data_IF_163902107065
#
_entry.id   IF_163902107065
#
_cell.length_a   1.000
_cell.length_b   1.000
_cell.length_c   1.000
_cell.angle_alpha   90.00
_cell.angle_beta   90.00
_cell.angle_gamma   90.00
#
_symmetry.space_group_name_H-M   'P 1'
#
loop_
_entity.id
_entity.type
_entity.pdbx_description
1 polymer ?
#
# COMPACT_ATOMS: atom_id res chain seq x y z
N UNK A 1 1.28 -10.65 24.95
CA UNK A 1 1.80 -10.26 26.26
C UNK A 1 3.03 -10.89 26.76
N UNK A 2 4.02 -10.52 27.51
CA UNK A 2 5.03 -11.02 28.51
C UNK A 2 4.55 -12.18 29.51
N UNK A 3 5.05 -12.98 30.02
CA UNK A 3 5.00 -13.27 31.71
C UNK A 3 4.47 -12.08 32.87
N UNK A 4 5.98 -10.88 32.60
CA UNK A 4 5.32 -9.56 33.55
C UNK A 4 4.41 -8.82 33.12
N UNK A 5 3.45 -9.30 32.19
CA UNK A 5 2.33 -8.60 31.58
C UNK A 5 2.62 -7.69 30.85
N UNK A 6 4.01 -7.07 30.53
CA UNK A 6 4.61 -5.92 29.45
C UNK A 6 4.07 -6.52 27.95
N UNK A 7 3.13 -5.67 27.31
CA UNK A 7 2.42 -5.68 25.71
C UNK A 7 3.87 -5.43 24.99
N UNK A 8 4.13 -6.37 24.59
CA UNK A 8 5.25 -6.22 22.85
C UNK A 8 4.27 -6.21 21.69
N UNK A 9 3.96 -5.47 20.70
CA UNK A 9 3.72 -5.03 19.64
C UNK A 9 4.75 -5.13 18.26
N UNK A 10 4.24 -6.11 17.44
CA UNK A 10 5.54 -6.71 15.79
C UNK A 10 4.67 -6.39 15.08
N UNK A 11 4.78 -5.50 14.43
CA UNK A 11 4.34 -4.37 13.30
C UNK A 11 5.30 -5.03 12.32
N UNK A 12 4.95 -6.10 11.22
CA UNK A 12 5.37 -6.62 10.05
C UNK A 12 5.27 -5.50 8.93
N UNK A 13 6.55 -5.05 8.36
CA UNK A 13 6.70 -4.50 7.34
C UNK A 13 7.02 -4.75 5.64
N UNK A 14 8.12 -5.42 5.50
CA UNK A 14 8.53 -6.26 4.51
C UNK A 14 9.14 -7.58 5.08
N UNK A 15 9.08 -8.54 3.81
CA UNK A 15 9.44 -9.77 4.42
C UNK A 15 10.74 -9.75 3.59
N UNK A 16 11.12 -10.78 4.27
CA UNK A 16 13.25 -10.17 4.36
C UNK A 16 13.08 -12.03 3.70
N UNK A 17 13.19 -12.82 4.19
CA UNK A 17 12.95 -14.63 3.88
C UNK A 17 11.88 -15.16 3.92
N UNK A 18 11.53 -15.53 2.97
CA UNK A 18 11.89 -15.17 1.64
C UNK A 18 11.29 -13.84 1.71
N UNK A 19 11.79 -12.88 0.38
CA UNK A 19 11.89 -11.76 0.17
C UNK A 19 10.24 -11.48 -0.49
N UNK A 20 9.55 -12.82 -0.97
CA UNK A 20 8.10 -12.69 -1.82
C UNK A 20 7.22 -12.66 -1.03
N UNK A 21 6.34 -10.96 -0.73
CA UNK A 21 4.81 -11.98 0.27
C UNK A 21 4.16 -12.70 -0.10
N UNK A 22 4.17 -13.44 -1.48
CA UNK A 22 3.10 -14.66 -1.62
C UNK A 22 4.01 -15.75 -1.07
N UNK A 23 4.99 -15.96 -1.36
CA UNK A 23 6.62 -17.15 -1.30
C UNK A 23 5.96 -16.95 0.90
N UNK A 24 6.87 -15.79 1.46
CA UNK A 24 6.62 -15.55 2.53
C UNK A 24 5.22 -16.31 3.32
N UNK A 25 4.18 -15.78 3.10
CA UNK A 25 2.96 -16.26 3.39
C UNK A 25 2.78 -17.85 3.43
N UNK A 26 2.99 -18.42 2.26
CA UNK A 26 3.44 -20.03 2.36
C UNK A 26 4.37 -20.91 3.20
N UNK A 27 5.28 -20.02 3.87
CA UNK A 27 5.96 -20.20 4.49
C UNK A 27 5.31 -21.48 6.03
N UNK A 28 6.10 -22.45 6.14
CA UNK A 28 5.09 -23.78 7.18
C UNK A 28 6.09 -23.71 8.40
N UNK A 29 7.20 -23.02 8.58
CA UNK A 29 8.16 -23.07 9.71
C UNK A 29 8.59 -22.03 10.24
N UNK A 30 8.72 -21.11 9.23
CA UNK A 30 9.65 -20.02 9.51
C UNK A 30 9.72 -18.93 8.91
N UNK A 31 9.25 -17.51 8.92
CA UNK A 31 9.36 -16.67 8.05
C UNK A 31 9.87 -15.42 8.95
N UNK A 32 10.73 -14.62 7.80
CA UNK A 32 11.46 -13.39 8.70
C UNK A 32 11.08 -12.03 7.87
N UNK A 33 11.33 -11.17 8.93
CA UNK A 33 10.20 -10.02 8.35
C UNK A 33 11.35 -8.80 8.87
N UNK A 34 11.20 -7.43 8.27
CA UNK A 34 11.15 -6.37 8.84
C UNK A 34 10.32 -5.81 9.60
N UNK A 35 10.29 -5.45 10.99
CA UNK A 35 9.41 -5.23 11.91
C UNK A 35 9.37 -3.87 12.43
N UNK A 36 8.49 -3.09 12.68
CA UNK A 36 8.12 -2.13 13.93
C UNK A 36 8.15 -2.81 15.47
N UNK A 37 8.58 -2.44 15.92
CA UNK A 37 8.17 -3.25 17.43
C UNK A 37 7.84 -2.06 18.42
N UNK A 38 6.82 -2.07 19.02
CA UNK A 38 5.93 -0.77 19.90
C UNK A 38 6.25 -1.58 21.54
N UNK A 39 6.68 -0.40 22.23
CA UNK A 39 7.41 -1.28 23.60
C UNK A 39 8.17 -1.84 23.46
N UNK A 40 9.04 -1.30 22.97
CA UNK A 40 10.87 -2.16 22.16
C UNK A 40 11.63 -2.32 23.63
N UNK A 41 11.53 -1.04 24.14
CA UNK A 41 12.24 -0.68 25.66
C UNK A 41 11.33 -1.87 26.71
N UNK A 42 10.73 -2.41 26.59
CA UNK A 42 10.59 -4.00 27.03
C UNK A 42 10.85 -5.18 26.54
N UNK A 43 11.14 -5.50 25.71
CA UNK A 43 11.79 -6.94 24.76
C UNK A 43 13.35 -6.85 24.99
N UNK A 44 14.00 -6.63 26.08
CA UNK A 44 15.02 -6.55 26.59
C UNK A 44 16.35 -7.67 26.04
N UNK A 45 15.68 -8.86 26.16
CA UNK A 45 16.51 -10.23 25.58
C UNK A 45 15.55 -11.60 24.91
N UNK A 46 16.03 -12.23 24.91
CA UNK A 46 15.59 -13.48 24.00
C UNK A 46 14.33 -13.74 23.47
N UNK A 47 13.74 -14.54 23.15
CA UNK A 47 12.44 -15.06 21.85
C UNK A 47 11.52 -14.73 23.00
N UNK A 48 9.99 -14.50 21.98
CA UNK A 48 8.86 -14.22 22.69
C UNK A 48 8.46 -15.05 22.66
N UNK A 49 7.17 -15.61 23.63
CA UNK A 49 6.42 -16.96 23.24
C UNK A 49 5.23 -16.87 23.08
N UNK A 50 4.37 -17.42 22.25
CA UNK A 50 2.45 -17.09 22.41
C UNK A 50 1.92 -18.63 21.93
N UNK A 51 1.60 -18.82 22.89
CA UNK A 51 0.67 -20.47 21.93
C UNK A 51 -1.15 -20.04 22.00
N UNK A 52 -1.39 -20.38 20.88
CA UNK A 52 -2.52 -20.25 20.24
C UNK A 52 -3.27 -21.72 19.73
N UNK A 53 -4.17 -21.62 19.45
CA UNK A 53 -5.06 -23.02 18.86
C UNK A 53 -5.12 -22.26 17.30
N UNK A 54 -4.74 -22.76 16.35
CA UNK A 54 -4.42 -22.56 15.09
C UNK A 54 -5.04 -23.63 14.17
N UNK A 55 -6.20 -23.64 13.44
CA UNK A 55 -6.74 -25.03 13.06
C UNK A 55 -6.98 -26.23 13.97
N UNK A 56 -7.63 -26.06 14.88
CA UNK A 56 -7.75 -27.05 16.02
C UNK A 56 -6.72 -27.57 16.62
N UNK A 57 -5.06 -27.08 16.17
CA UNK A 57 -4.08 -27.52 17.58
C UNK A 57 -3.42 -26.35 18.12
N UNK A 58 -2.93 -26.46 19.19
CA UNK A 58 -1.97 -25.87 19.89
C UNK A 58 -0.52 -25.71 19.25
N UNK A 59 -0.30 -24.18 18.89
CA UNK A 59 0.75 -23.92 18.66
C UNK A 59 1.69 -22.74 18.90
N UNK A 60 3.09 -23.39 19.59
CA UNK A 60 3.44 -22.38 19.58
C UNK A 60 4.27 -21.17 18.66
N UNK A 61 3.83 -19.62 18.64
CA UNK A 61 4.65 -19.14 17.49
C UNK A 61 5.97 -18.52 18.84
N UNK A 62 7.56 -18.47 18.11
CA UNK A 62 8.60 -17.85 18.41
C UNK A 62 8.58 -16.90 17.63
N UNK A 63 8.98 -15.48 18.36
CA UNK A 63 9.22 -14.48 17.72
C UNK A 63 10.71 -14.05 18.47
N UNK A 64 12.22 -13.80 17.08
CA UNK A 64 13.13 -13.97 17.74
C UNK A 64 13.73 -12.51 17.07
N UNK A 65 14.17 -11.29 18.12
CA UNK A 65 14.41 -10.48 17.26
C UNK A 65 15.95 -10.29 16.76
N UNK A 66 16.50 -9.47 15.55
CA UNK A 66 17.45 -9.64 15.10
C UNK A 66 18.13 -8.04 14.86
N UNK A 67 18.51 -8.22 13.96
CA UNK A 67 19.71 -6.59 13.83
C UNK A 67 18.98 -5.59 13.54
N UNK A 68 19.01 -4.26 14.21
CA UNK A 68 18.41 -2.98 13.86
C UNK A 68 18.45 -2.69 12.55
N UNK A 69 17.49 -1.97 11.80
CA UNK A 69 17.99 -1.13 10.53
C UNK A 69 16.85 0.06 10.73
N UNK A 70 17.75 1.35 11.27
CA UNK A 70 16.53 2.20 11.01
C UNK A 70 16.05 2.11 12.78
N UNK A 71 14.89 2.59 12.44
CA UNK A 71 13.98 2.60 12.91
C UNK A 71 13.04 1.42 13.32
N UNK A 72 13.61 0.25 12.57
CA UNK A 72 12.94 -1.14 12.26
C UNK A 72 13.75 -2.15 13.00
N UNK A 73 13.04 -3.61 12.90
CA UNK A 73 14.53 -4.43 13.52
C UNK A 73 13.85 -5.94 12.34
N UNK A 74 15.01 -6.56 12.07
CA UNK A 74 14.68 -7.86 11.69
C UNK A 74 13.83 -8.66 12.77
N UNK A 75 12.87 -9.52 12.28
CA UNK A 75 12.34 -10.60 13.45
C UNK A 75 12.18 -11.99 12.75
N UNK A 76 12.51 -13.27 13.15
CA UNK A 76 12.53 -14.31 12.85
C UNK A 76 11.39 -15.02 13.49
N UNK A 77 9.96 -15.11 13.26
CA UNK A 77 8.93 -15.65 13.48
C UNK A 77 9.22 -17.64 13.25
N UNK A 78 9.17 -18.44 14.01
CA UNK A 78 9.27 -19.64 13.73
C UNK A 78 7.60 -20.68 14.76
N UNK A 79 7.62 -21.25 14.39
CA UNK A 79 6.37 -22.41 15.08
C UNK A 79 6.42 -23.85 14.50
N UNK A 80 6.28 -24.39 15.55
CA UNK A 80 6.22 -26.05 15.72
C UNK A 80 5.13 -27.12 14.88
N UNK A 81 4.45 -26.01 14.15
CA UNK A 81 3.45 -27.11 13.29
C UNK A 81 3.94 -26.63 11.35
N UNK A 82 4.10 -27.71 10.95
CA UNK A 82 4.19 -27.64 9.45
C UNK A 82 2.80 -27.29 8.54
N UNK A 83 2.13 -28.10 9.36
CA UNK A 83 0.60 -27.89 8.61
C UNK A 83 -0.13 -26.30 8.61
N UNK A 84 0.25 -25.25 9.08
CA UNK A 84 0.44 -24.15 9.50
C UNK A 84 1.06 -23.26 8.52
N UNK A 85 0.40 -22.29 7.54
CA UNK A 85 1.61 -21.45 7.30
C UNK A 85 1.81 -19.73 7.20
N UNK A 86 2.54 -19.21 7.44
CA UNK A 86 2.47 -17.64 8.15
C UNK A 86 1.42 -16.93 8.17
N UNK A 87 0.51 -17.39 6.78
CA UNK A 87 -0.95 -16.72 6.69
C UNK A 87 -1.96 -17.18 7.81
N UNK A 88 -1.67 -18.12 8.31
CA UNK A 88 -2.48 -19.10 9.63
C UNK A 88 -2.22 -18.55 10.67
N UNK A 89 -0.84 -18.48 10.79
CA UNK A 89 -0.31 -17.33 12.32
C UNK A 89 -1.33 -16.29 12.17
N UNK A 90 -0.93 -14.89 11.24
CA UNK A 90 -1.06 -13.63 11.21
C UNK A 90 -2.83 -13.78 11.37
N UNK A 91 -3.28 -14.49 10.64
CA UNK A 91 -4.68 -14.83 10.36
C UNK A 91 -5.47 -14.98 12.50
N UNK A 92 -4.56 -15.91 13.07
CA UNK A 92 -4.89 -16.23 14.44
C UNK A 92 -4.33 -15.92 15.55
N UNK A 93 -2.88 -14.99 15.51
CA UNK A 93 -2.38 -14.53 16.37
C UNK A 93 -2.39 -12.87 16.20
N UNK A 94 -2.49 -12.56 15.13
CA UNK A 94 -2.75 -11.09 14.72
C UNK A 94 -3.60 -10.15 14.66
N UNK A 95 -3.44 -9.09 14.94
CA UNK A 95 -4.54 -7.91 15.08
C UNK A 95 -4.84 -7.46 14.04
N UNK A 96 -6.05 -6.93 12.82
CA UNK A 96 -6.01 -6.04 12.34
C UNK A 96 -5.31 -4.86 12.39
N UNK A 97 -4.46 -3.69 12.16
CA UNK A 97 -3.85 -2.81 12.66
C UNK A 97 -5.21 -1.71 11.78
N UNK A 98 -5.75 -1.11 12.91
CA UNK A 98 -6.83 0.33 12.61
C UNK A 98 -5.41 1.63 12.48
N UNK A 99 -6.14 2.37 11.96
CA UNK A 99 -5.16 3.96 11.96
C UNK A 99 -5.43 4.18 13.29
N UNK A 100 -3.99 4.55 14.18
CA UNK A 100 -3.49 5.39 15.01
C UNK A 100 -4.56 5.86 16.10
N UNK A 101 -5.12 6.99 14.54
CA UNK A 101 -5.91 8.16 14.58
C UNK A 101 -6.84 7.63 16.00
N UNK A 102 -7.80 6.94 15.81
CA UNK A 102 -9.03 6.03 15.99
C UNK A 102 -8.80 6.06 17.61
N UNK A 103 -7.74 5.92 18.17
CA UNK A 103 -7.74 5.81 19.57
C UNK A 103 -8.38 4.59 20.67
N UNK A 104 -8.75 3.77 20.05
CA UNK A 104 -9.69 2.44 20.41
C UNK A 104 -8.75 1.43 19.95
N UNK A 105 -8.69 0.43 20.63
CA UNK A 105 -8.72 -1.06 20.20
C UNK A 105 -9.48 -2.01 19.33
N UNK A 106 -9.07 -2.28 17.87
CA UNK A 106 -9.68 -3.18 17.13
C UNK A 106 -10.66 -4.02 17.71
N UNK A 107 -12.01 -4.04 16.55
CA UNK A 107 -13.18 -4.64 17.49
C UNK A 107 -13.30 -5.61 16.27
N UNK A 108 -14.09 -6.66 16.56
CA UNK A 108 -14.47 -7.90 15.99
C UNK A 108 -15.51 -7.38 14.50
N UNK A 109 -16.26 -6.33 14.77
CA UNK A 109 -16.19 -5.82 13.35
C UNK A 109 -15.89 -4.84 12.26
N UNK A 110 -14.58 -4.62 13.26
CA UNK A 110 -13.17 -4.05 11.83
C UNK A 110 -12.63 -5.07 11.05
N UNK A 111 -13.07 -6.21 11.60
CA UNK A 111 -12.38 -7.09 10.28
C UNK A 111 -13.10 -7.34 9.12
N UNK A 112 -14.72 -6.54 9.44
CA UNK A 112 -15.70 -6.91 8.22
C UNK A 112 -15.83 -5.08 7.61
N UNK A 113 -15.68 -4.35 8.79
CA UNK A 113 -15.88 -2.92 8.19
C UNK A 113 -14.46 -2.24 7.61
N UNK A 114 -13.41 -2.33 8.06
CA UNK A 114 -12.55 -2.16 7.60
C UNK A 114 -11.54 -3.05 6.44
N UNK A 115 -12.41 -3.55 5.22
CA UNK A 115 -12.37 -4.65 4.16
C UNK A 115 -12.81 -3.79 3.24
N UNK A 116 -12.36 -4.30 1.81
CA UNK A 116 -13.12 -3.53 0.63
C UNK A 116 -13.75 -5.08 0.48
N UNK A 117 -14.50 -5.07 -0.27
CA UNK A 117 -15.61 -6.00 -0.93
C UNK A 117 -15.13 -7.15 -2.04
N UNK A 118 -13.98 -6.50 -2.80
CA UNK A 118 -12.66 -6.87 -3.65
C UNK A 118 -11.40 -7.21 -3.32
N UNK A 119 -11.29 -7.50 -1.43
CA UNK A 119 -10.35 -7.83 -1.05
C UNK A 119 -10.09 -9.03 -1.22
N UNK A 120 -8.64 -9.64 -2.26
CA UNK A 120 -8.72 -11.54 -2.55
C UNK A 120 -7.23 -11.84 -1.77
N UNK A 121 -6.12 -10.47 -1.20
CA UNK A 121 -4.78 -11.29 -1.07
C UNK A 121 -5.16 -10.19 0.12
N UNK A 122 -4.76 -11.64 1.00
CA UNK A 122 -4.14 -10.90 2.62
C UNK A 122 -2.46 -10.49 2.34
N UNK A 123 -2.07 -9.82 3.37
CA UNK A 123 -0.74 -9.33 3.71
C UNK A 123 -0.84 -7.42 3.25
N UNK A 124 -1.67 -6.72 3.32
CA UNK A 124 -1.49 -5.08 3.27
C UNK A 124 -1.57 -5.04 4.70
N UNK A 125 -1.22 -4.27 5.58
CA UNK A 125 -1.10 -3.27 7.32
C UNK A 125 -2.33 -2.22 7.13
N UNK A 126 -2.27 -1.55 5.47
CA UNK A 126 -3.66 -0.70 5.67
C UNK A 126 -4.56 -1.15 4.50
N UNK A 127 -5.97 -1.31 5.16
CA UNK A 127 -7.08 -1.38 3.73
C UNK A 127 -6.87 -0.32 2.75
N UNK A 128 -7.21 -0.22 1.54
CA UNK A 128 -7.47 0.90 0.82
C UNK A 128 -8.67 1.74 1.43
N UNK A 129 -9.28 2.55 1.81
CA UNK A 129 -9.94 3.06 2.56
C UNK A 129 -11.29 3.52 2.00
N UNK A 130 -10.49 4.46 0.81
CA UNK A 130 -11.28 4.93 0.01
C UNK A 130 -12.23 4.06 -1.12
N UNK A 131 -11.87 2.41 -1.08
CA UNK A 131 -12.61 1.35 -1.62
C UNK A 131 -13.94 0.87 -0.54
N UNK A 132 -13.81 1.03 0.47
CA UNK A 132 -14.96 1.08 1.32
C UNK A 132 -16.33 1.22 1.15
N UNK A 133 -15.93 2.75 0.54
CA UNK A 133 -17.44 2.91 -0.43
C UNK A 133 -17.94 2.41 -1.71
N UNK A 134 -17.37 1.42 -2.10
CA UNK A 134 -18.00 0.82 -3.00
C UNK A 134 -18.64 -0.57 -2.66
N UNK A 135 -19.72 -0.40 -2.49
CA UNK A 135 -20.57 -2.11 -2.38
C UNK A 135 -20.51 -2.84 -3.92
N UNK A 136 -21.14 -4.08 -3.71
CA UNK A 136 -21.54 -5.44 -4.50
C UNK A 136 -23.08 -4.03 -5.11
N UNK A 137 -23.75 -3.35 -5.18
CA UNK A 137 -24.69 -2.84 -5.73
C UNK A 137 -24.01 -1.85 -7.02
N UNK A 138 -22.87 -0.74 -5.90
CA UNK A 138 -22.11 -0.01 -6.62
C UNK A 138 -21.15 -0.09 -7.79
N UNK A 139 -20.63 -1.52 -7.73
CA UNK A 139 -19.69 -2.62 -8.45
C UNK A 139 -20.58 -2.84 -9.69
N UNK A 140 -21.37 -3.76 -9.51
CA UNK A 140 -22.53 -3.75 -10.76
C UNK A 140 -23.24 -2.66 -11.10
N UNK A 141 -23.72 -1.26 -10.81
CA UNK A 141 -24.18 -0.32 -11.49
C UNK A 141 -23.00 0.07 -12.29
N UNK A 142 -21.69 0.18 -12.07
CA UNK A 142 -20.69 0.14 -12.88
C UNK A 142 -20.28 -0.17 -13.97
N UNK A 143 -20.67 -1.22 -14.02
CA UNK A 143 -20.54 -2.49 -15.07
C UNK A 143 -21.59 -2.47 -16.04
N UNK A 144 -22.78 -2.53 -15.49
CA UNK A 144 -23.93 -2.25 -16.14
C UNK A 144 -23.80 -0.99 -17.12
N UNK A 145 -23.24 0.64 -16.91
CA UNK A 145 -23.11 1.65 -17.58
C UNK A 145 -21.63 1.11 -18.00
N UNK A 146 -21.02 0.04 -18.56
CA UNK A 146 -20.47 -0.02 -19.51
C UNK A 146 -18.76 0.85 -18.66
N UNK A 147 -18.37 1.17 -17.56
CA UNK A 147 -17.16 1.11 -16.61
C UNK A 147 -16.58 -0.36 -16.72
N UNK A 148 -15.45 -0.06 -17.18
CA UNK A 148 -14.18 -1.39 -17.00
C UNK A 148 -13.54 -0.85 -15.67
N UNK A 149 -12.83 -2.16 -15.28
CA UNK A 149 -13.00 -2.08 -13.56
C UNK A 149 -11.96 -2.74 -13.45
N UNK A 150 -10.53 -2.52 -13.27
CA UNK A 150 -9.42 -3.14 -13.15
C UNK A 150 -8.60 -3.26 -11.41
N UNK A 151 -8.15 -4.24 -11.67
CA UNK A 151 -7.02 -3.84 -10.18
C UNK A 151 -5.68 -3.83 -10.41
N UNK A 152 -5.41 -2.78 -9.43
CA UNK A 152 -3.56 -2.87 -9.14
C UNK A 152 -3.53 -3.42 -7.63
N UNK A 153 -2.58 -4.04 -7.35
CA UNK A 153 -1.96 -4.59 -5.99
C UNK A 153 -0.79 -3.70 -5.59
N UNK A 154 -0.71 -3.46 -4.73
CA UNK A 154 -0.51 -2.41 -3.82
C UNK A 154 -0.09 -2.88 -2.43
N UNK A 155 1.72 -3.36 -2.28
CA UNK A 155 1.77 -3.83 -0.59
C UNK A 155 2.36 -2.50 0.06
N UNK A 156 1.20 -2.22 0.74
CA UNK A 156 1.34 -1.29 1.64
C UNK A 156 2.00 -1.46 3.07
N UNK A 157 3.08 -1.09 3.38
CA UNK A 157 4.34 -1.22 4.50
C UNK A 157 3.51 -0.19 5.99
N UNK A 158 3.79 -0.38 6.92
CA UNK A 158 3.18 0.17 8.20
C UNK A 158 4.04 1.77 8.19
N UNK A 159 4.39 1.93 7.67
CA UNK A 159 5.14 3.26 6.95
C UNK A 159 4.24 4.59 7.05
N UNK A 160 3.21 3.86 6.27
CA UNK A 160 1.84 5.24 5.47
C UNK A 160 1.46 5.83 7.00
N UNK A 161 1.84 5.06 8.01
CA UNK A 161 0.77 5.82 9.34
C UNK A 161 1.89 6.63 10.21
N UNK A 162 3.24 6.97 9.41
CA UNK A 162 3.60 7.91 10.17
C UNK A 162 3.69 9.13 9.91
N UNK A 163 3.53 10.38 10.90
CA UNK A 163 3.42 11.29 10.27
C UNK A 163 4.42 12.18 9.68
N UNK A 164 4.44 13.17 8.80
CA UNK A 164 5.28 14.09 8.07
C UNK A 164 5.77 14.73 9.16
N UNK A 165 6.79 14.26 9.60
CA UNK A 165 7.93 15.37 10.53
C UNK A 165 8.52 16.14 10.57
N UNK A 166 9.11 16.48 9.34
CA UNK A 166 9.96 17.59 8.41
C UNK A 166 8.67 18.75 7.94
N UNK A 167 9.32 19.63 8.43
CA UNK A 167 8.48 21.27 8.24
C UNK A 167 8.98 21.53 6.57
N UNK A 168 9.74 20.70 5.76
CA UNK A 168 9.90 21.01 4.23
C UNK A 168 9.42 19.11 3.70
N UNK A 169 8.93 19.90 2.84
CA UNK A 169 8.81 18.41 1.81
C UNK A 169 10.61 17.20 1.01
N UNK A 170 11.05 17.99 1.44
CA UNK A 170 12.56 17.62 1.10
C UNK A 170 13.03 16.79 1.68
N UNK A 171 12.83 17.19 3.56
CA UNK A 171 13.64 16.59 4.40
C UNK A 171 12.43 15.02 5.00
N UNK A 172 11.37 14.71 4.13
CA UNK A 172 10.59 13.47 4.04
C UNK A 172 11.17 12.90 3.12
N UNK A 173 11.07 11.64 3.97
CA UNK A 173 11.74 10.70 3.10
C UNK A 173 10.11 9.41 2.88
N UNK A 174 9.65 9.25 2.33
CA UNK A 174 8.95 8.26 1.50
C UNK A 174 9.04 6.87 1.40
N UNK A 175 7.99 5.83 1.70
CA UNK A 175 8.62 4.69 1.97
C UNK A 175 8.22 4.01 0.80
N UNK A 176 8.74 3.04 0.48
CA UNK A 176 9.06 2.22 -0.64
C UNK A 176 7.79 1.14 -0.57
N UNK A 177 6.68 1.30 -1.63
CA UNK A 177 5.74 0.64 -1.81
C UNK A 177 5.46 -0.33 -3.05
N UNK A 178 5.69 -1.46 -2.64
CA UNK A 178 5.48 -2.63 -3.94
C UNK A 178 4.33 -2.88 -4.21
N UNK A 179 4.41 -2.57 -6.03
CA UNK A 179 3.62 -2.70 -6.75
C UNK A 179 3.27 -4.26 -7.84
N UNK A 180 2.01 -4.50 -7.93
CA UNK A 180 2.23 -5.70 -9.10
C UNK A 180 0.92 -5.60 -9.66
N UNK A 181 0.98 -5.24 -11.32
CA UNK A 181 0.54 -4.75 -12.41
C UNK A 181 0.00 -5.94 -13.26
N UNK A 182 -1.24 -6.18 -13.60
CA UNK A 182 -1.52 -7.54 -14.58
C UNK A 182 -0.66 -6.78 -16.15
N UNK A 183 -0.36 -7.45 -17.05
CA UNK A 183 -0.50 -6.94 -18.43
C UNK A 183 -1.58 -6.37 -19.00
N UNK A 184 -2.89 -7.41 -19.01
CA UNK A 184 -4.27 -6.53 -18.92
C UNK A 184 -4.53 -5.79 -19.06
N UNK A 185 -4.22 -4.81 -17.33
CA UNK A 185 -4.25 -3.63 -17.09
C UNK A 185 -3.92 -2.54 -17.57
N UNK A 186 -2.45 -2.87 -18.57
CA UNK A 186 -1.98 -1.76 -19.04
C UNK A 186 -2.33 -2.07 -20.47
N UNK A 187 -2.25 -3.10 -21.49
CA UNK A 187 -3.52 -3.42 -22.40
C UNK A 187 -5.31 -2.27 -22.27
N UNK A 188 -5.47 -2.57 -21.29
CA UNK A 188 -7.12 -1.61 -21.39
C UNK A 188 -6.53 -0.16 -20.78
N UNK A 189 -5.69 -0.22 -19.99
CA UNK A 189 -5.36 1.36 -20.32
C UNK A 189 -4.78 2.17 -21.17
N UNK A 190 -3.91 1.68 -22.37
CA UNK A 190 -4.05 1.88 -23.41
C UNK A 190 -4.80 1.77 -24.55
N UNK A 191 -5.74 1.58 -24.40
CA UNK A 191 -7.30 0.97 -25.22
C UNK A 191 -7.88 2.61 -24.38
N UNK A 192 -7.85 3.07 -23.29
CA UNK A 192 -8.65 4.15 -22.75
C UNK A 192 -7.46 5.45 -22.42
N UNK A 193 -7.13 5.23 -23.38
CA UNK A 193 -6.25 6.48 -24.36
C UNK A 193 -5.39 6.58 -22.97
N UNK A 194 -4.68 5.94 -22.30
CA UNK A 194 -3.75 6.04 -20.76
C UNK A 194 -4.76 7.24 -19.57
N UNK A 195 -5.98 6.97 -19.39
CA UNK A 195 -6.67 7.35 -18.71
C UNK A 195 -7.65 6.91 -17.60
N UNK A 196 -7.90 6.83 -16.61
CA UNK A 196 -8.12 6.38 -15.54
C UNK A 196 -8.98 6.91 -14.53
N UNK A 197 -9.74 6.43 -13.84
CA UNK A 197 -10.23 6.79 -12.19
C UNK A 197 -9.88 6.53 -11.38
N UNK A 198 -8.99 6.52 -10.72
CA UNK A 198 -8.25 6.13 -9.87
C UNK A 198 -9.06 6.02 -8.11
N UNK A 199 -9.58 4.98 -7.78
CA UNK A 199 -9.60 4.54 -6.16
C UNK A 199 -9.20 4.67 -4.80
N UNK A 200 -8.36 5.51 -4.28
CA UNK A 200 -7.24 5.28 -3.44
C UNK A 200 -5.90 6.24 -3.79
N UNK A 201 -5.39 6.70 -2.60
CA UNK A 201 -4.28 7.49 -2.76
C UNK A 201 -3.30 6.42 -3.36
N UNK A 202 -3.46 5.26 -2.93
CA UNK A 202 -2.65 3.84 -3.21
C UNK A 202 -2.42 3.84 -4.93
N UNK A 203 -3.93 3.95 -5.37
CA UNK A 203 -4.03 3.60 -6.54
C UNK A 203 -3.40 4.53 -7.83
N UNK A 204 -3.75 5.80 -7.43
CA UNK A 204 -3.52 7.08 -8.24
C UNK A 204 -1.82 7.11 -7.42
N UNK A 205 -0.60 6.36 -6.80
CA UNK A 205 0.61 6.40 -6.89
C UNK A 205 0.97 5.11 -7.66
N UNK A 206 0.57 4.23 -7.61
CA UNK A 206 1.13 3.08 -8.32
C UNK A 206 0.77 3.83 -9.87
N UNK A 207 -0.70 3.78 -10.72
CA UNK A 207 -0.46 4.08 -11.84
C UNK A 207 0.27 5.05 -12.52
N UNK A 208 0.59 6.63 -11.87
CA UNK A 208 1.24 7.46 -11.53
C UNK A 208 2.78 6.84 -12.23
N UNK A 209 2.91 6.01 -11.11
CA UNK A 209 4.50 5.32 -10.92
C UNK A 209 4.91 4.51 -12.54
N UNK A 210 3.91 3.95 -12.84
CA UNK A 210 3.90 3.29 -14.49
C UNK A 210 4.04 4.11 -15.64
N UNK A 211 3.86 5.23 -15.41
CA UNK A 211 4.69 6.32 -16.40
C UNK A 211 5.38 6.76 -16.44
N UNK A 212 6.28 6.54 -15.27
CA UNK A 212 8.07 6.73 -14.92
C UNK A 212 8.56 5.30 -15.21
N UNK A 213 7.80 4.41 -15.04
CA UNK A 213 8.39 2.66 -15.31
C UNK A 213 8.72 2.90 -17.13
N UNK A 214 8.11 3.19 -17.77
CA UNK A 214 8.01 3.26 -19.11
C UNK A 214 8.52 4.29 -19.50
N UNK A 215 9.23 5.54 -18.81
CA UNK A 215 10.07 6.42 -19.12
C UNK A 215 11.31 5.50 -19.22
N UNK A 216 11.96 5.09 -18.22
CA UNK A 216 12.74 4.43 -17.39
C UNK A 216 13.37 3.14 -18.46
N UNK A 217 12.42 2.43 -19.23
CA UNK A 217 12.05 1.19 -19.92
C UNK A 217 12.52 2.01 -21.52
N UNK A 218 12.03 3.39 -21.41
CA UNK A 218 12.39 3.91 -22.80
C UNK A 218 14.02 4.08 -23.52
N UNK A 219 14.70 3.97 -22.18
CA UNK A 219 16.21 4.91 -21.79
C UNK A 219 16.94 3.33 -22.13
N UNK A 220 16.45 2.41 -21.28
CA UNK A 220 16.93 0.83 -21.34
C UNK A 220 15.57 -0.16 -21.46
N UNK A 221 16.12 -0.42 -22.29
CA UNK A 221 14.96 -1.91 -22.74
C UNK A 221 15.19 -2.94 -22.02
N UNK A 222 15.78 -3.30 -21.84
CA UNK A 222 16.86 -4.49 -20.66
C UNK A 222 16.94 -4.04 -19.23
N UNK A 223 16.40 -2.59 -18.79
CA UNK A 223 16.54 -2.91 -17.32
C UNK A 223 15.80 -3.54 -16.60
N UNK A 224 16.83 -3.78 -15.49
CA UNK A 224 16.16 -4.59 -14.43
C UNK A 224 15.03 -4.49 -13.50
N UNK A 225 14.54 -5.37 -12.98
CA UNK A 225 13.43 -5.27 -11.96
C UNK A 225 13.60 -4.17 -11.54
N UNK A 226 14.90 -3.79 -10.36
CA UNK A 226 15.22 -2.91 -9.40
C UNK A 226 15.53 -1.85 -10.30
N UNK A 227 16.26 -1.53 -11.23
CA UNK A 227 15.92 -0.57 -12.20
C UNK A 227 14.55 0.25 -12.47
N UNK A 228 13.49 -0.93 -12.39
CA UNK A 228 12.27 -0.02 -12.61
C UNK A 228 12.03 0.33 -11.54
N UNK A 229 12.14 0.42 -10.53
CA UNK A 229 12.13 1.49 -9.34
C UNK A 229 11.86 2.87 -9.35
N UNK A 230 10.79 3.30 -8.78
CA UNK A 230 10.15 4.83 -9.05
C UNK A 230 11.03 5.47 -7.77
N UNK A 231 11.79 6.61 -8.33
CA UNK A 231 12.58 7.09 -6.98
C UNK A 231 11.27 8.17 -6.47
N UNK A 232 11.40 8.34 -5.51
CA UNK A 232 10.77 9.67 -5.15
C UNK A 232 10.72 10.47 -5.57
N UNK A 233 11.58 11.26 -6.30
CA UNK A 233 12.03 12.42 -6.70
C UNK A 233 12.06 12.92 -8.13
N UNK A 234 11.92 11.78 -9.03
CA UNK A 234 12.11 11.32 -10.29
C UNK A 234 11.06 12.34 -11.15
N UNK A 235 10.06 12.51 -10.75
CA UNK A 235 9.06 12.92 -11.57
C UNK A 235 9.45 14.51 -11.73
N UNK A 236 10.40 14.66 -11.00
CA UNK A 236 10.50 16.36 -10.66
C UNK A 236 12.17 16.66 -11.30
N UNK A 237 12.91 15.51 -11.55
CA UNK A 237 14.48 15.26 -12.30
C UNK A 237 14.37 14.84 -13.54
N UNK A 238 13.35 13.94 -14.23
CA UNK A 238 13.16 13.78 -15.54
C UNK A 238 13.29 14.80 -16.86
N UNK A 239 14.18 14.70 -17.40
CA UNK A 239 13.90 15.44 -18.53
C UNK A 239 12.91 15.03 -19.79
N UNK A 240 12.77 13.64 -19.64
CA UNK A 240 12.17 13.05 -20.85
C UNK A 240 10.61 13.15 -20.52
N UNK A 241 10.32 13.50 -21.79
CA UNK A 241 8.93 13.71 -21.79
C UNK A 241 8.50 12.94 -23.04
N UNK A 242 7.51 12.10 -22.49
CA UNK A 242 7.24 10.67 -23.48
C UNK A 242 5.31 10.91 -23.39
N UNK A 243 4.30 10.97 -24.75
CA UNK A 243 3.13 10.53 -23.54
C UNK A 243 2.72 9.45 -23.29
N UNK A 244 1.74 9.86 -22.40
CA UNK A 244 1.28 8.25 -21.64
C UNK A 244 1.06 7.11 -22.05
N UNK A 245 0.74 7.59 -23.65
CA UNK A 245 0.68 6.24 -24.82
C UNK A 245 1.77 5.29 -24.93
N UNK A 246 2.77 6.33 -25.57
CA UNK A 246 4.07 5.86 -25.42
C UNK A 246 4.49 5.38 -24.58
N UNK A 247 4.85 5.74 -23.28
CA UNK A 247 5.14 5.01 -21.84
C UNK A 247 4.49 3.84 -21.59
N UNK A 248 3.15 3.64 -21.35
CA UNK A 248 2.59 2.17 -21.62
C UNK A 248 3.01 1.28 -22.16
N UNK A 249 3.00 1.80 -23.90
CA UNK A 249 3.34 0.92 -24.72
C UNK A 249 4.99 0.45 -24.56
N UNK A 250 5.89 1.39 -24.12
CA UNK A 250 6.60 0.76 -23.93
C UNK A 250 7.50 -0.40 -23.00
N UNK A 251 6.16 -0.27 -21.77
CA UNK A 251 6.34 -1.04 -20.12
C UNK A 251 5.54 -2.48 -21.35
N UNK A 252 4.47 -2.36 -22.07
CA UNK A 252 3.83 -3.60 -22.56
C UNK A 252 4.59 -4.56 -23.39
N UNK A 253 5.83 -3.34 -24.37
CA UNK A 253 6.84 -4.00 -25.03
C UNK A 253 7.87 -4.49 -24.07
N UNK A 254 8.28 -4.33 -23.06
CA UNK A 254 8.86 -5.15 -21.87
C UNK A 254 8.27 -6.36 -21.55
N UNK A 255 7.17 -6.36 -21.08
CA UNK A 255 6.56 -7.41 -20.41
C UNK A 255 6.43 -8.94 -21.65
N UNK A 256 5.63 -8.20 -22.86
CA UNK A 256 6.21 -9.13 -23.97
C UNK A 256 7.82 -9.84 -24.43
N UNK A 257 9.05 -8.62 -24.05
CA UNK A 257 10.18 -9.43 -24.32
C UNK A 257 10.58 -10.06 -23.12
N UNK A 258 9.95 -9.81 -21.83
CA UNK A 258 10.41 -10.98 -20.92
C UNK A 258 9.19 -11.93 -20.74
N UNK A 259 8.09 -12.30 -21.15
CA UNK A 259 7.34 -13.44 -21.24
C UNK A 259 6.70 -13.32 -19.89
N UNK A 260 6.19 -11.52 -19.17
CA UNK A 260 5.81 -11.27 -18.03
C UNK A 260 3.81 -11.14 -18.25
N UNK A 261 3.23 -12.10 -17.40
CA UNK A 261 1.77 -11.02 -17.07
C UNK A 261 1.87 -11.02 -16.23
N UNK A 262 2.47 -10.32 -15.27
CA UNK A 262 2.07 -9.02 -14.48
C UNK A 262 4.03 -8.07 -14.22
N UNK A 263 3.62 -6.72 -14.11
CA UNK A 263 4.97 -6.30 -13.98
C UNK A 263 4.50 -5.94 -12.51
N UNK A 264 5.82 -6.36 -11.59
CA UNK A 264 6.33 -6.47 -10.31
C UNK A 264 7.27 -5.48 -10.22
N UNK A 265 6.97 -4.44 -9.65
CA UNK A 265 8.46 -3.22 -9.07
C UNK A 265 7.98 -2.73 -7.98
N UNK A 266 8.30 -1.67 -7.12
CA UNK A 266 8.37 -0.26 -6.84
C UNK A 266 8.40 0.54 -6.57
N UNK A 267 7.46 1.31 -5.92
CA UNK A 267 7.51 3.07 -5.67
C UNK A 267 7.96 3.95 -4.67
N UNK A 268 8.74 5.18 -4.79
CA UNK A 268 8.75 6.07 -3.56
C UNK A 268 8.01 7.57 -3.84
N UNK A 269 7.49 7.42 -5.03
CA UNK A 269 6.75 8.61 -6.07
C UNK A 269 6.20 9.21 -4.75
N UNK A 270 6.56 10.54 -4.63
CA UNK A 270 6.05 11.53 -3.70
C UNK A 270 5.11 12.60 -5.14
N UNK A 271 3.91 12.97 -4.64
CA UNK A 271 3.03 13.79 -5.62
C UNK A 271 3.06 14.95 -5.13
N UNK A 272 3.02 16.12 -5.46
CA UNK A 272 3.44 17.81 -4.78
C UNK A 272 2.43 18.75 -5.36
N UNK A 273 2.40 19.35 -5.07
CA UNK A 273 1.64 20.67 -5.71
C UNK A 273 3.31 20.83 -6.86
N UNK A 274 2.60 21.09 -8.29
CA UNK A 274 3.64 20.92 -9.33
C UNK A 274 3.42 20.05 -10.28
N UNK A 275 3.12 18.72 -9.97
CA UNK A 275 3.05 17.75 -10.03
C UNK A 275 1.84 17.63 -11.69
N UNK A 276 2.65 17.45 -12.97
CA UNK A 276 0.97 17.08 -13.60
C UNK A 276 1.08 15.43 -13.78
N UNK A 277 -0.51 15.18 -13.46
CA UNK A 277 -0.92 14.11 -13.49
C UNK A 277 -0.51 13.38 -15.30
N UNK A 278 -0.26 12.16 -15.05
CA UNK A 278 -0.37 11.57 -16.69
C UNK A 278 -1.57 10.54 -16.97
N UNK A 279 -1.85 9.69 -16.11
CA UNK A 279 -2.69 8.83 -15.54
C UNK A 279 -3.82 9.31 -15.57
N UNK A 280 -4.34 9.85 -14.08
CA UNK A 280 -5.32 9.58 -13.21
C UNK A 280 -5.59 11.25 -14.04
N UNK A 281 -7.27 11.16 -14.16
CA UNK A 281 -7.95 11.89 -14.60
C UNK A 281 -9.16 12.28 -13.91
N UNK A 282 -9.18 11.30 -12.99
CA UNK A 282 -10.32 11.15 -11.78
C UNK A 282 -10.07 10.65 -10.77
N UNK A 283 -10.53 11.04 -8.95
CA UNK A 283 -10.06 10.33 -8.71
C UNK A 283 -10.75 10.49 -7.28
N UNK A 284 -11.36 9.50 -6.59
CA UNK A 284 -11.98 8.85 -5.70
C UNK A 284 -11.25 8.82 -4.48
N UNK A 285 -11.37 9.54 -3.08
CA UNK A 285 -10.43 9.91 -1.91
C UNK A 285 -11.50 10.22 -0.40
N UNK A 286 -10.83 9.56 0.37
CA UNK A 286 -11.45 10.25 1.14
C UNK A 286 -10.83 11.61 2.13
N UNK A 287 -11.14 12.50 2.90
CA UNK A 287 -10.51 13.15 3.21
C UNK A 287 -9.43 13.21 4.07
N UNK A 288 -8.19 13.89 3.77
CA UNK A 288 -7.04 13.80 4.71
C UNK A 288 -6.84 14.42 5.62
N UNK A 289 -5.79 14.35 6.54
CA UNK A 289 -5.25 15.39 7.68
C UNK A 289 -4.06 16.14 7.09
N UNK A 290 -4.35 17.38 7.72
CA UNK A 290 -2.96 18.83 7.14
C UNK A 290 -2.00 17.48 7.44
N UNK A 291 -1.02 18.64 6.71
CA UNK A 291 0.24 18.37 6.62
C UNK A 291 0.85 16.12 6.55
N UNK A 292 -0.17 16.11 5.67
CA UNK A 292 0.02 14.85 5.28
C UNK A 292 0.44 14.65 3.28
N UNK A 293 1.40 13.91 3.38
CA UNK A 293 1.74 13.79 1.82
C UNK A 293 0.18 13.18 0.82
N UNK A 294 -0.69 12.88 1.33
CA UNK A 294 -1.56 12.61 1.05
C UNK A 294 -2.46 13.77 0.56
N UNK A 295 -2.68 14.77 1.14
CA UNK A 295 -3.00 16.15 0.99
C UNK A 295 -2.22 16.65 0.22
N UNK A 296 -1.02 16.57 0.09
CA UNK A 296 0.05 17.15 -1.08
C UNK A 296 -0.58 16.47 -2.41
N UNK A 297 -0.86 15.58 -2.49
CA UNK A 297 -0.97 14.75 -3.79
C UNK A 297 -2.52 15.15 -3.96
N UNK A 298 -3.64 15.79 -3.02
CA UNK A 298 -5.19 15.94 -3.38
C UNK A 298 -4.47 17.53 -3.88
N UNK A 299 -3.55 18.41 -3.40
CA UNK A 299 -3.45 19.72 -3.56
C UNK A 299 -3.06 20.19 -5.60
N UNK A 300 -1.89 18.83 -5.06
CA UNK A 300 -1.25 18.71 -6.62
C UNK A 300 -2.73 18.73 -8.04
N UNK A 301 -3.67 17.54 -7.58
CA UNK A 301 -4.60 17.31 -8.26
C UNK A 301 -5.57 18.12 -8.51
N UNK A 302 -5.90 19.03 -7.85
CA UNK A 302 -7.20 20.30 -7.79
C UNK A 302 -6.48 21.30 -8.13
N UNK A 303 -4.93 21.41 -8.25
CA UNK A 303 -4.24 22.82 -8.58
C UNK A 303 -4.16 23.78 -7.59
N UNK A 304 -4.10 23.53 -6.55
CA UNK A 304 -4.72 24.17 -4.87
C UNK A 304 -5.72 24.40 -4.70
N UNK A 305 -6.67 24.01 -4.88
CA UNK A 305 -8.05 24.68 -4.91
C UNK A 305 -8.30 23.66 -3.91
N UNK A 306 -7.66 23.00 -2.92
CA UNK A 306 -8.30 21.94 -1.94
C UNK A 306 -8.92 22.48 -0.76
N UNK A 307 -8.46 24.22 -0.44
CA UNK A 307 -9.24 24.58 0.75
C UNK A 307 -10.56 24.74 0.63
N UNK A 308 -11.15 25.19 -0.31
CA UNK A 308 -12.68 25.38 -0.79
C UNK A 308 -13.03 24.02 -0.41
N UNK A 309 -12.63 22.98 -1.03
CA UNK A 309 -13.35 21.80 -0.87
C UNK A 309 -13.08 21.04 0.19
N UNK A 310 -12.17 21.40 1.03
CA UNK A 310 -12.25 20.98 2.84
C UNK A 310 -13.09 22.05 3.44
N UNK A 311 -13.43 22.75 2.96
CA UNK A 311 -13.77 24.51 3.61
C UNK A 311 -15.50 23.97 3.39
N UNK A 312 -15.63 23.51 2.32
CA UNK A 312 -17.02 23.10 2.13
C UNK A 312 -17.34 21.51 3.16
N UNK A 313 -16.35 20.53 3.26
CA UNK A 313 -17.13 19.56 3.56
C UNK A 313 -16.87 19.89 5.03
N UNK A 314 -16.16 20.54 5.88
CA UNK A 314 -16.11 21.17 7.18
C UNK A 314 -17.52 21.65 7.81
N UNK A 315 -17.99 22.20 6.58
CA UNK A 315 -19.65 23.21 6.63
C UNK A 315 -20.62 22.62 6.88
N UNK A 316 -20.20 20.92 5.92
CA UNK A 316 -21.69 20.55 5.76
C UNK A 316 -20.93 19.04 6.96
N UNK A 317 -20.49 19.31 7.54
CA UNK A 317 -20.66 17.49 8.77
C UNK A 317 -20.24 16.17 7.87
N UNK A 318 -19.32 16.65 6.59
CA UNK A 318 -18.38 15.75 6.37
C UNK A 318 -17.87 14.82 7.14
N UNK A 319 -17.51 13.69 7.28
CA UNK A 319 -16.60 12.87 8.24
C UNK A 319 -15.49 12.89 7.63
N UNK A 320 -14.22 12.84 8.35
CA UNK A 320 -13.08 12.82 7.42
C UNK A 320 -12.03 11.47 7.63
N UNK A 321 -10.77 11.09 7.20
CA UNK A 321 -10.13 10.13 7.08
C UNK A 321 -10.84 8.61 6.89
N UNK A 322 -10.27 7.83 6.94
CA UNK A 322 -10.59 6.21 6.98
C UNK A 322 -12.26 5.69 7.08
N UNK A 323 -12.60 6.22 8.04
CA UNK A 323 -13.88 5.58 8.34
C UNK A 323 -14.85 6.94 7.71
N UNK A 324 -14.17 7.87 7.54
CA UNK A 324 -15.43 9.07 6.79
C UNK A 324 -15.88 9.13 5.86
N UNK A 325 -16.18 10.21 5.01
CA UNK A 325 -16.81 10.18 3.39
C UNK A 325 -15.78 10.53 2.88
N UNK A 326 -16.36 10.57 1.37
CA UNK A 326 -15.61 10.46 0.28
C UNK A 326 -15.53 11.34 -0.58
N UNK A 327 -14.88 11.74 -1.62
CA UNK A 327 -14.57 12.46 -2.43
C UNK A 327 -14.96 12.08 -4.29
N UNK A 328 -15.43 12.65 -4.75
CA UNK A 328 -15.26 12.30 -6.48
C UNK A 328 -14.49 13.65 -6.87
N UNK A 329 -13.27 13.77 -7.41
CA UNK A 329 -12.46 14.89 -7.56
C UNK A 329 -12.23 14.88 -9.10
N UNK A 330 -13.02 15.68 -10.10
CA UNK A 330 -13.11 15.90 -11.17
C UNK A 330 -11.93 17.28 -11.34
N UNK A 331 -10.72 17.47 -11.76
CA UNK A 331 -9.89 18.68 -11.88
C UNK A 331 -10.70 19.79 -13.19
#
# INVERSE_FOLDING_TARGET
RKETGALIEIFCLEPIQPNDYALNFQQTSHSAWLCMIGNLKKWKEGPLHKEMTVKGKTITLTATRGECHGTSHWVDFTWDNPEVTFADILEVFGELPIPPYLNRETQESDKETYQTVYSKIKGSVAAPTAGLHFTERVLASLKEKGVDLEEVTLHVGAGTFKPVKSEEIEGHEMHTEYISVNKSTIEKLIAHRGEAVAVGTTSVRTLESLYYIGVTISQNRDASQEELHVKQWQPYESDVTLSTIESLQCILGYMNRHNLDALHTSTQIIIAPGYEYKIVKRMVTNFHQPQSTLLLLVSAFVKGDWHKIYDYALAHDFRFLSYGDSSLLIP
#
